data_IF_399240462681
#
_entry.id   IF_399240462681
#
_cell.length_a   1.000
_cell.length_b   1.000
_cell.length_c   1.000
_cell.angle_alpha   90.00
_cell.angle_beta   90.00
_cell.angle_gamma   90.00
#
_symmetry.space_group_name_H-M   'P 1'
#
loop_
_entity.id
_entity.type
_entity.pdbx_description
1 polymer ?
#
# COMPACT_ATOMS: atom_id res chain seq x y z
N UNK A 1 58.05 -10.36 -16.21
CA UNK A 1 58.11 -10.64 -14.87
C UNK A 1 57.20 -9.67 -13.82
N UNK A 2 56.10 -10.57 -13.21
CA UNK A 2 55.21 -9.77 -12.08
C UNK A 2 54.84 -8.64 -11.91
N UNK A 3 53.24 -8.81 -12.19
CA UNK A 3 52.50 -8.87 -11.07
C UNK A 3 52.63 -7.90 -9.70
N UNK A 4 51.98 -7.07 -9.58
CA UNK A 4 51.09 -6.88 -8.62
C UNK A 4 49.40 -5.81 -8.58
N UNK A 5 48.50 -6.57 -8.85
CA UNK A 5 47.16 -5.48 -8.23
C UNK A 5 46.92 -5.02 -6.97
N UNK A 6 46.33 -3.89 -7.09
CA UNK A 6 45.77 -3.33 -5.65
C UNK A 6 43.88 -3.04 -5.83
N UNK A 7 43.43 -3.73 -5.45
CA UNK A 7 42.42 -3.53 -4.36
C UNK A 7 42.14 -2.43 -4.08
N UNK A 8 40.52 -2.28 -4.44
CA UNK A 8 39.45 -2.15 -3.74
C UNK A 8 38.12 -1.83 -4.00
N UNK A 9 38.17 -2.92 -3.98
CA UNK A 9 36.63 -3.45 -3.58
C UNK A 9 35.92 -2.84 -2.28
N UNK A 10 34.89 -3.02 -2.52
CA UNK A 10 33.32 -2.79 -1.05
C UNK A 10 33.91 -0.98 -0.73
N UNK A 11 32.30 -0.76 -0.81
CA UNK A 11 31.55 -0.77 0.11
C UNK A 11 29.96 0.58 0.00
N UNK A 12 29.17 0.51 0.94
CA UNK A 12 28.01 0.78 0.77
C UNK A 12 27.31 0.88 -0.21
N UNK A 13 26.25 0.11 -0.24
CA UNK A 13 25.11 -0.55 0.65
C UNK A 13 23.98 0.79 1.03
N UNK A 14 23.02 0.28 -0.10
CA UNK A 14 21.74 0.56 1.16
C UNK A 14 20.85 -0.08 0.43
N UNK A 15 20.52 -1.76 0.68
CA UNK A 15 19.37 -2.14 0.93
C UNK A 15 18.56 -1.69 1.97
N UNK A 16 17.58 -0.32 1.26
CA UNK A 16 16.57 0.14 2.51
C UNK A 16 15.59 -1.14 2.12
N UNK A 17 16.11 -2.17 3.46
CA UNK A 17 15.12 -2.82 3.57
C UNK A 17 14.20 -1.70 5.02
N UNK A 18 13.32 -1.78 4.26
CA UNK A 18 11.84 -0.86 5.07
C UNK A 18 11.30 -2.55 5.65
N UNK A 19 11.88 -2.47 6.63
CA UNK A 19 10.84 -3.55 7.60
C UNK A 19 9.52 -2.78 8.13
N UNK A 20 8.82 -3.15 7.58
CA UNK A 20 7.30 -3.34 7.27
C UNK A 20 6.78 -3.78 8.88
N UNK A 21 6.36 -3.53 9.82
CA UNK A 21 5.91 -4.14 11.27
C UNK A 21 5.00 -4.91 10.54
N UNK A 22 5.07 -6.10 10.77
CA UNK A 22 4.40 -7.35 10.64
C UNK A 22 3.62 -7.37 11.90
N UNK A 23 2.28 -6.43 11.57
CA UNK A 23 1.14 -6.17 12.93
C UNK A 23 0.38 -7.54 12.47
N UNK A 24 0.84 -8.67 12.75
CA UNK A 24 -0.28 -10.10 13.03
C UNK A 24 -1.20 -9.53 13.69
N UNK A 25 -2.30 -9.07 13.16
CA UNK A 25 -3.78 -8.80 13.77
C UNK A 25 -4.42 -10.31 13.60
N UNK A 26 -4.89 -11.04 14.97
CA UNK A 26 -5.89 -12.14 14.49
C UNK A 26 -7.62 -11.01 15.07
N UNK A 27 -8.16 -10.35 13.34
CA UNK A 27 -8.70 -9.61 13.53
C UNK A 27 -9.17 -9.29 11.85
N UNK A 28 -10.76 -8.90 12.02
CA UNK A 28 -10.76 -8.05 10.74
C UNK A 28 -10.06 -6.94 10.68
N UNK A 29 -9.22 -6.34 10.63
CA UNK A 29 -8.08 -5.49 10.94
C UNK A 29 -7.76 -4.81 9.12
N UNK A 30 -8.12 -3.38 9.02
CA UNK A 30 -7.33 -2.72 7.89
C UNK A 30 -6.59 -1.94 8.00
N UNK A 31 -5.86 -1.12 7.44
CA UNK A 31 -4.73 0.00 7.36
C UNK A 31 -4.46 0.38 6.56
N UNK A 32 -3.89 1.61 6.25
CA UNK A 32 -3.50 1.93 5.13
C UNK A 32 -1.93 1.67 4.54
N UNK A 33 -2.28 1.22 2.67
CA UNK A 33 -0.84 0.81 2.14
C UNK A 33 -0.44 1.92 1.55
N UNK A 34 -1.13 2.53 1.07
CA UNK A 34 -0.89 3.62 0.19
C UNK A 34 -1.69 4.42 0.43
N UNK A 35 -1.45 5.89 -0.20
CA UNK A 35 -2.48 7.36 0.02
C UNK A 35 -2.04 8.25 -1.44
N UNK A 36 -2.91 8.80 -2.06
CA UNK A 36 -2.21 10.48 -2.40
C UNK A 36 -3.69 11.11 -2.08
N UNK A 37 -3.87 12.41 -2.54
CA UNK A 37 -4.64 13.32 -2.73
C UNK A 37 -6.04 12.44 -3.62
N UNK A 38 -5.66 12.15 -4.05
CA UNK A 38 -7.26 11.34 -5.18
C UNK A 38 -7.37 9.97 -4.86
N UNK A 39 -6.32 9.02 -4.55
CA UNK A 39 -6.82 7.60 -4.29
C UNK A 39 -6.17 6.97 -2.66
N UNK A 40 -6.55 6.36 -1.97
CA UNK A 40 -6.14 5.19 -1.16
C UNK A 40 -6.35 4.35 -1.33
N UNK A 41 -5.04 3.10 -0.89
CA UNK A 41 -5.15 1.60 -0.77
C UNK A 41 -4.85 1.36 0.78
N UNK A 42 -5.83 0.35 1.19
CA UNK A 42 -6.31 -0.12 2.33
C UNK A 42 -5.58 -1.74 2.22
N UNK A 43 -5.47 -2.03 2.95
CA UNK A 43 -4.64 -3.39 3.31
C UNK A 43 -5.24 -4.34 4.80
N UNK A 44 -6.34 -5.39 4.22
CA UNK A 44 -6.96 -5.40 5.45
C UNK A 44 -6.65 -7.59 5.65
N UNK A 45 -6.38 -7.70 6.48
CA UNK A 45 -6.54 -9.28 6.62
C UNK A 45 -7.24 -9.91 5.91
N UNK A 46 -7.16 -11.17 5.72
CA UNK A 46 -7.78 -12.25 4.64
C UNK A 46 -9.24 -12.15 4.91
N UNK A 47 -10.19 -11.89 4.07
CA UNK A 47 -11.67 -12.23 3.91
C UNK A 47 -12.27 -11.35 5.04
N UNK A 48 -11.23 -10.13 5.10
CA UNK A 48 -12.12 -8.71 5.74
C UNK A 48 -12.78 -8.26 4.66
N UNK A 49 -14.13 -7.77 4.83
CA UNK A 49 -14.59 -7.70 3.23
C UNK A 49 -14.37 -6.00 3.51
N UNK A 50 -14.39 -5.30 2.47
CA UNK A 50 -14.21 -3.79 2.15
C UNK A 50 -14.92 -2.92 2.86
N UNK A 51 -14.57 -1.85 3.79
CA UNK A 51 -14.83 -0.72 4.20
C UNK A 51 -15.93 -0.32 3.43
N UNK A 52 -16.93 0.55 4.27
CA UNK A 52 -17.34 1.09 3.62
C UNK A 52 -17.34 2.95 3.53
N UNK A 53 -16.71 3.39 4.28
CA UNK A 53 -16.16 4.57 4.23
C UNK A 53 -14.28 4.43 4.61
N UNK A 54 -13.45 4.65 3.48
CA UNK A 54 -12.18 4.91 3.80
C UNK A 54 -11.91 5.89 4.86
N UNK A 55 -12.94 6.91 4.81
CA UNK A 55 -12.90 8.02 5.95
C UNK A 55 -12.50 7.46 7.37
N UNK A 56 -12.80 6.14 7.89
CA UNK A 56 -12.87 5.96 8.78
C UNK A 56 -11.29 5.57 9.54
N UNK A 57 -10.38 5.93 8.50
CA UNK A 57 -8.98 5.29 9.05
C UNK A 57 -8.26 7.32 8.36
N UNK A 58 -6.92 7.11 9.63
CA UNK A 58 -6.35 8.33 9.73
C UNK A 58 -6.17 9.05 8.68
N UNK A 59 -6.24 10.11 8.62
CA UNK A 59 -5.26 11.52 7.44
C UNK A 59 -5.69 11.15 5.90
N UNK A 60 -7.08 10.34 6.13
CA UNK A 60 -8.30 10.18 4.31
C UNK A 60 -8.84 11.27 4.44
N UNK A 61 -8.65 12.19 3.43
CA UNK A 61 -9.13 14.05 3.27
C UNK A 61 -10.91 13.21 2.88
N UNK A 62 -11.05 14.56 4.01
CA UNK A 62 -12.63 14.42 3.77
C UNK A 62 -13.08 14.64 1.78
N UNK A 63 -14.28 13.80 1.72
CA UNK A 63 -15.14 13.72 0.38
C UNK A 63 -15.83 12.74 0.01
N UNK A 64 -16.19 12.41 -0.85
CA UNK A 64 -16.92 11.09 -1.33
C UNK A 64 -15.87 10.04 -2.17
N UNK A 65 -15.99 9.22 -1.64
CA UNK A 65 -14.72 8.08 -2.34
C UNK A 65 -15.60 6.82 -2.78
N UNK A 66 -15.19 6.13 -3.53
CA UNK A 66 -15.59 4.98 -4.34
C UNK A 66 -14.18 4.21 -4.51
N UNK A 67 -14.99 3.01 -4.23
CA UNK A 67 -14.51 1.55 -4.21
C UNK A 67 -14.03 1.17 -5.86
N UNK A 68 -12.99 1.45 -6.31
CA UNK A 68 -12.14 1.08 -7.34
C UNK A 68 -12.02 -0.06 -8.12
N UNK A 69 -11.23 -0.82 -7.14
CA UNK A 69 -10.49 -2.08 -7.00
C UNK A 69 -10.61 -2.45 -5.97
N UNK A 70 -10.75 -4.19 -5.80
CA UNK A 70 -10.42 -5.10 -4.57
C UNK A 70 -9.71 -6.02 -5.27
N UNK A 71 -8.81 -6.67 -4.60
CA UNK A 71 -7.51 -7.84 -5.03
C UNK A 71 -6.99 -8.47 -4.09
N UNK A 72 -6.38 -9.44 -3.70
CA UNK A 72 -5.39 -9.86 -2.77
C UNK A 72 -3.71 -9.22 -3.33
N UNK A 73 -2.92 -9.66 -2.24
CA UNK A 73 -1.35 -9.73 -2.10
C UNK A 73 -1.16 -10.26 -2.17
N UNK A 74 0.18 -10.54 -2.25
CA UNK A 74 1.06 -12.00 -2.50
C UNK A 74 1.11 -12.52 -0.99
N UNK A 75 0.47 -12.27 0.20
CA UNK A 75 0.57 -12.70 1.40
C UNK A 75 -0.93 -13.45 1.81
N UNK A 76 -1.71 -12.94 0.44
CA UNK A 76 -3.10 -13.28 0.63
C UNK A 76 -4.28 -12.02 1.58
N UNK A 77 -3.38 -11.07 2.02
CA UNK A 77 -4.55 -10.08 2.68
C UNK A 77 -4.98 -9.08 1.67
N UNK A 78 -6.17 -9.10 1.83
CA UNK A 78 -7.57 -7.88 0.94
C UNK A 78 -7.05 -6.96 0.82
N UNK A 79 -6.49 -6.39 -0.32
CA UNK A 79 -6.44 -4.72 -0.71
C UNK A 79 -7.67 -4.52 -1.36
N UNK A 80 -8.10 -3.43 -0.71
CA UNK A 80 -9.12 -2.05 -1.05
C UNK A 80 -8.73 -0.85 -1.93
N UNK A 81 -8.76 -0.53 -3.27
CA UNK A 81 -8.63 0.77 -3.61
C UNK A 81 -9.37 1.13 -3.86
N UNK A 82 -10.02 3.14 -3.14
CA UNK A 82 -10.47 3.44 -3.34
C UNK A 82 -10.14 5.15 -3.93
N UNK A 83 -11.10 5.45 -4.55
CA UNK A 83 -10.56 6.82 -5.57
C UNK A 83 -12.02 7.86 -4.86
N UNK A 84 -11.02 9.20 -5.00
CA UNK A 84 -12.11 10.06 -4.38
C UNK A 84 -12.72 10.77 -5.71
N UNK A 85 -14.08 10.89 -5.65
CA UNK A 85 -14.98 11.28 -6.71
C UNK A 85 -15.26 12.50 -6.16
N UNK A 86 -14.71 13.68 -7.46
CA UNK A 86 -14.58 15.04 -7.24
C UNK A 86 -15.36 15.41 -8.51
N UNK A 87 -15.54 14.63 -9.19
CA UNK A 87 -16.75 15.03 -10.43
C UNK A 87 -17.78 13.65 -10.79
N UNK A 88 -18.33 13.25 -11.57
CA UNK A 88 -18.68 12.13 -12.27
C UNK A 88 -17.94 12.00 -13.40
N UNK A 89 -16.99 12.44 -13.97
CA UNK A 89 -15.78 12.55 -14.04
C UNK A 89 -14.97 11.43 -13.91
N UNK A 90 -14.70 11.15 -12.96
CA UNK A 90 -13.96 10.55 -11.99
C UNK A 90 -14.23 8.99 -12.19
N UNK A 91 -15.73 8.73 -12.31
CA UNK A 91 -16.30 7.29 -12.67
C UNK A 91 -15.86 6.79 -13.34
N UNK A 92 -14.64 5.96 -14.15
CA UNK A 92 -14.50 5.71 -15.21
C UNK A 92 -14.61 3.96 -14.63
N UNK A 93 -15.94 3.84 -15.58
CA UNK A 93 -16.15 2.05 -15.27
C UNK A 93 -15.62 0.99 -16.71
N UNK A 94 -14.55 0.96 -16.60
CA UNK A 94 -13.27 -0.13 -17.27
C UNK A 94 -14.21 -1.31 -17.05
#
# INVERSE_FOLDING_TARGET
>A
MRLLPLLSTLLLGSALATSLPLSVGVGNTCEVAARSSQAITLRCTASTPAPLDPREYSGVLPGHWHLIHSGRDVQGAQLYRYQLVSSASDLHFD
#
